data_IF_578645441711
#
_entry.id   IF_578645441711
#
_cell.length_a   1.000
_cell.length_b   1.000
_cell.length_c   1.000
_cell.angle_alpha   90.00
_cell.angle_beta   90.00
_cell.angle_gamma   90.00
#
_symmetry.space_group_name_H-M   'P 1'
#
loop_
_entity.id
_entity.type
_entity.pdbx_description
1 polymer ?
#
# COMPACT_ATOMS: atom_id res chain seq x y z
N UNK A 1 -23.51 1.21 -6.29
CA UNK A 1 -23.10 -0.08 -7.45
C UNK A 1 -21.98 -0.82 -5.88
N UNK A 2 -22.26 -2.11 -6.37
CA UNK A 2 -21.48 -2.44 -5.23
C UNK A 2 -19.62 -2.72 -5.45
N UNK A 3 -18.88 -1.55 -5.38
CA UNK A 3 -17.71 -1.82 -5.64
C UNK A 3 -16.69 -2.98 -5.28
N UNK A 4 -16.81 -3.86 -4.36
CA UNK A 4 -15.90 -4.72 -3.88
C UNK A 4 -16.32 -5.98 -4.99
N UNK A 5 -17.62 -5.35 -5.88
CA UNK A 5 -17.27 -7.02 -6.98
C UNK A 5 -16.83 -6.75 -8.07
N UNK A 6 -15.95 -7.84 -7.93
CA UNK A 6 -14.51 -7.48 -9.33
C UNK A 6 -15.26 -8.60 -10.44
N UNK A 7 -14.79 -8.16 -11.45
CA UNK A 7 -15.23 -8.60 -12.47
C UNK A 7 -14.81 -10.25 -12.54
N UNK A 8 -15.22 -11.59 -13.22
CA UNK A 8 -14.12 -12.91 -13.63
C UNK A 8 -13.17 -12.63 -14.03
N UNK A 9 -12.74 -11.93 -14.85
CA UNK A 9 -11.42 -11.66 -16.13
C UNK A 9 -10.65 -10.60 -15.65
N UNK A 10 -11.17 -9.80 -14.18
CA UNK A 10 -10.25 -8.76 -13.67
C UNK A 10 -8.90 -9.22 -12.55
N UNK A 11 -9.15 -10.98 -12.48
CA UNK A 11 -7.69 -11.68 -11.70
C UNK A 11 -6.85 -12.43 -12.68
N UNK A 12 -7.59 -12.53 -14.20
CA UNK A 12 -6.90 -12.92 -15.40
C UNK A 12 -6.08 -11.58 -16.25
N UNK A 13 -6.92 -10.97 -16.08
CA UNK A 13 -6.33 -9.83 -17.22
C UNK A 13 -6.21 -8.71 -16.61
N UNK A 14 -5.77 -7.54 -15.63
CA UNK A 14 -6.15 -6.20 -15.05
C UNK A 14 -5.31 -5.79 -16.15
N UNK A 15 -6.16 -4.39 -16.60
CA UNK A 15 -5.28 -3.46 -17.25
C UNK A 15 -3.69 -2.82 -17.32
N UNK A 16 -4.10 -2.20 -15.61
CA UNK A 16 -2.87 -1.51 -14.93
C UNK A 16 -3.12 -2.53 -13.62
N UNK A 17 -1.74 -2.42 -12.77
CA UNK A 17 -1.62 -2.83 -11.83
C UNK A 17 -0.53 -1.70 -10.72
N UNK A 18 -0.34 -1.89 -9.81
CA UNK A 18 0.38 -1.17 -9.19
C UNK A 18 0.63 -2.57 -7.92
N UNK A 19 2.07 -2.02 -7.02
CA UNK A 19 2.46 -2.94 -5.82
C UNK A 19 2.82 -1.67 -4.96
N UNK A 20 2.62 -2.02 -3.47
CA UNK A 20 3.11 -1.88 -2.54
C UNK A 20 3.22 -1.94 -1.44
N UNK A 21 3.37 -1.45 -0.25
CA UNK A 21 3.70 -2.68 1.50
C UNK A 21 2.57 -1.79 2.41
N UNK A 22 2.67 -2.64 3.21
CA UNK A 22 2.49 -2.45 4.72
C UNK A 22 3.47 -2.64 5.43
N UNK A 23 3.93 -1.56 6.08
CA UNK A 23 5.44 -1.76 6.73
C UNK A 23 5.16 -1.45 8.21
N UNK A 24 5.25 -2.76 9.24
CA UNK A 24 4.94 -2.50 10.37
C UNK A 24 6.54 -2.94 11.32
N UNK A 25 6.07 -2.09 12.57
CA UNK A 25 7.32 -2.30 13.38
C UNK A 25 6.43 -2.10 14.80
N UNK A 26 7.00 -2.99 15.93
CA UNK A 26 6.80 -2.90 17.18
C UNK A 26 7.33 -1.87 17.91
N UNK A 27 6.31 -0.84 18.60
CA UNK A 27 7.03 0.27 19.32
C UNK A 27 6.49 -0.12 20.76
N UNK A 28 7.13 -0.14 22.19
CA UNK A 28 6.77 -0.66 23.08
C UNK A 28 5.20 -1.42 23.38
N UNK A 29 5.27 -2.52 22.63
CA UNK A 29 3.91 -3.35 22.60
C UNK A 29 2.82 -2.55 21.45
N UNK A 30 3.22 -1.77 21.05
CA UNK A 30 2.15 -1.19 20.12
C UNK A 30 2.45 -1.62 18.63
N UNK A 31 1.70 -1.71 17.89
CA UNK A 31 2.17 -2.00 16.01
C UNK A 31 2.02 -0.70 16.07
N UNK A 32 2.95 -0.20 14.65
CA UNK A 32 3.12 1.09 14.09
C UNK A 32 2.93 0.25 12.36
N UNK A 33 2.44 1.17 11.86
CA UNK A 33 2.52 1.37 10.21
C UNK A 33 3.07 2.58 9.72
N UNK A 34 3.66 2.42 8.79
CA UNK A 34 4.13 3.59 8.29
C UNK A 34 3.22 3.84 6.90
N UNK A 35 2.27 5.30 7.08
CA UNK A 35 1.31 6.04 6.19
C UNK A 35 2.02 7.09 5.65
N UNK A 36 1.12 7.90 4.59
CA UNK A 36 1.70 8.90 3.50
C UNK A 36 0.19 9.83 3.95
N UNK A 37 0.36 10.78 3.77
CA UNK A 37 -0.74 12.18 3.53
C UNK A 37 0.22 13.13 2.43
N UNK A 38 -1.52 13.16 1.82
CA UNK A 38 -1.26 14.27 0.38
C UNK A 38 -2.46 15.00 0.77
N UNK A 39 -2.63 16.66 1.48
CA UNK A 39 -3.26 16.87 1.99
C UNK A 39 -4.55 17.58 0.91
N UNK A 40 -3.57 18.00 0.11
CA UNK A 40 -4.55 18.65 -1.10
C UNK A 40 -5.84 17.87 -1.84
N UNK A 41 -5.35 16.30 -1.30
CA UNK A 41 -6.90 15.72 -1.61
C UNK A 41 -7.51 14.79 -0.70
N UNK A 42 -6.59 15.32 0.82
CA UNK A 42 -7.27 14.65 1.56
C UNK A 42 -7.35 13.31 2.16
N UNK A 43 -6.01 12.98 0.99
CA UNK A 43 -5.74 11.41 1.33
C UNK A 43 -4.66 10.95 2.11
N UNK A 44 -4.74 9.49 3.03
CA UNK A 44 -4.33 9.08 3.63
C UNK A 44 -4.54 7.64 3.16
N UNK A 45 -2.92 7.17 2.93
CA UNK A 45 -2.55 6.04 2.35
C UNK A 45 -1.70 5.48 2.23
N UNK A 46 -1.67 3.76 2.35
CA UNK A 46 -0.25 2.96 1.94
C UNK A 46 0.85 3.48 0.98
N UNK A 47 1.71 3.42 0.83
CA UNK A 47 2.75 3.25 0.19
C UNK A 47 2.33 2.46 -0.74
N UNK A 48 2.80 3.10 -2.43
CA UNK A 48 2.36 2.02 -3.30
C UNK A 48 2.87 3.04 -4.38
N UNK A 49 2.72 1.89 -5.65
CA UNK A 49 3.02 2.67 -7.07
C UNK A 49 3.12 1.78 -7.99
N UNK A 50 3.29 2.51 -9.26
CA UNK A 50 3.36 1.84 -10.78
C UNK A 50 4.87 1.24 -10.85
N UNK A 51 4.76 -0.07 -12.24
CA UNK A 51 6.08 -0.35 -12.06
C UNK A 51 6.59 0.75 -13.64
N UNK A 52 8.19 0.34 -13.22
CA UNK A 52 8.73 0.73 -14.19
C UNK A 52 9.05 -1.17 -15.37
N UNK A 53 9.29 -0.42 -16.26
CA UNK A 53 9.77 -1.39 -17.50
C UNK A 53 10.74 -2.27 -17.12
N UNK A 54 10.01 -3.39 -17.18
CA UNK A 54 10.67 -4.49 -16.67
C UNK A 54 10.81 -5.04 -14.85
N UNK A 55 9.94 -4.26 -14.02
CA UNK A 55 9.99 -4.59 -12.90
C UNK A 55 8.83 -5.53 -12.98
N UNK A 56 9.26 -6.64 -11.89
CA UNK A 56 7.54 -7.28 -11.32
C UNK A 56 6.56 -6.91 -10.16
N UNK A 57 6.26 -7.37 -9.43
CA UNK A 57 5.43 -6.90 -8.12
C UNK A 57 6.34 -6.28 -6.87
N UNK A 58 7.68 -7.86 -6.76
CA UNK A 58 8.37 -7.47 -5.36
C UNK A 58 8.50 -6.23 -5.96
N UNK A 59 9.68 -6.07 -7.55
CA UNK A 59 10.44 -4.85 -7.12
C UNK A 59 9.88 -3.71 -7.12
N UNK A 60 8.68 -3.63 -7.82
CA UNK A 60 7.99 -2.68 -7.91
C UNK A 60 7.59 -1.92 -6.29
N UNK A 61 7.26 -3.23 -5.45
CA UNK A 61 6.70 -2.74 -3.96
C UNK A 61 7.99 -2.00 -3.58
N UNK A 62 9.06 -2.44 -3.70
CA UNK A 62 10.57 -2.56 -2.69
C UNK A 62 11.07 -0.68 -3.59
N UNK A 63 10.89 -0.57 -4.54
CA UNK A 63 11.02 0.46 -4.78
C UNK A 63 10.10 1.69 -4.56
N UNK A 64 8.74 1.51 -4.79
CA UNK A 64 7.68 2.76 -4.51
C UNK A 64 7.47 2.56 -3.05
N UNK A 65 7.93 2.01 -2.03
CA UNK A 65 7.95 1.86 -0.57
C UNK A 65 8.78 3.08 -0.39
N UNK A 66 10.13 2.63 -0.65
CA UNK A 66 11.46 3.65 -0.47
C UNK A 66 11.47 4.96 -1.16
N UNK A 67 10.84 4.90 -2.55
CA UNK A 67 10.91 6.30 -3.03
C UNK A 67 9.77 7.45 -1.69
N UNK A 68 8.63 6.48 -1.92
CA UNK A 68 7.35 7.27 -0.92
C UNK A 68 7.66 7.87 0.49
N UNK A 69 8.38 6.80 0.86
CA UNK A 69 8.84 6.76 2.51
C UNK A 69 9.84 7.17 2.86
N UNK A 70 10.88 6.95 2.51
CA UNK A 70 12.58 6.73 2.56
C UNK A 70 12.67 5.43 3.41
N UNK A 71 12.57 4.91 3.65
CA UNK A 71 12.36 3.63 3.76
C UNK A 71 13.26 2.35 3.70
N UNK A 72 14.00 1.74 4.06
CA UNK A 72 14.68 0.64 3.42
C UNK A 72 13.70 -0.37 4.17
N UNK A 73 13.05 -1.47 3.15
CA UNK A 73 12.29 -2.50 3.76
C UNK A 73 12.81 -3.84 3.00
N UNK A 74 12.20 -4.81 3.85
CA UNK A 74 12.22 -6.53 3.77
C UNK A 74 10.72 -6.75 3.25
N UNK A 75 10.81 -7.78 2.06
CA UNK A 75 9.46 -8.38 2.32
C UNK A 75 9.33 -9.76 2.75
N UNK A 76 8.40 -9.33 4.06
CA UNK A 76 8.24 -10.68 4.68
C UNK A 76 7.20 -11.55 4.06
N UNK A 77 5.99 -11.27 3.54
CA UNK A 77 4.86 -12.08 2.64
C UNK A 77 4.03 -11.22 1.94
N UNK A 78 3.24 -12.21 0.98
CA UNK A 78 2.55 -11.41 0.30
C UNK A 78 0.98 -10.97 1.21
N UNK A 79 0.38 -10.14 1.22
CA UNK A 79 -1.14 -9.98 2.18
C UNK A 79 -1.83 -10.12 0.84
N UNK A 80 -2.27 -9.68 0.43
CA UNK A 80 -3.08 -10.06 -0.95
C UNK A 80 -3.69 -9.16 -2.13
N UNK A 81 -4.24 -8.83 -2.71
CA UNK A 81 -4.56 -8.16 -3.77
C UNK A 81 -5.62 -7.06 -3.76
N UNK A 82 -6.13 -6.17 -3.88
CA UNK A 82 -7.15 -5.56 -3.73
C UNK A 82 -7.27 -4.97 -5.30
N UNK A 83 -8.72 -5.25 -5.99
CA UNK A 83 -9.34 -4.76 -7.20
C UNK A 83 -9.81 -3.42 -7.44
N UNK A 84 -9.89 -2.62 -8.50
CA UNK A 84 -11.23 -2.05 -8.61
C UNK A 84 -10.89 -1.13 -9.72
N UNK A 85 -12.22 -0.83 -10.49
CA UNK A 85 -12.20 -0.66 -11.81
C UNK A 85 -12.81 0.99 -11.82
N UNK A 86 -12.54 1.56 -12.66
CA UNK A 86 -12.54 3.30 -13.09
C UNK A 86 -12.68 3.58 -14.33
N UNK A 87 -13.30 4.74 -14.65
CA UNK A 87 -13.62 4.86 -16.00
C UNK A 87 -12.33 6.43 -16.26
N UNK A 88 -12.05 5.94 -17.68
CA UNK A 88 -10.86 6.79 -18.12
C UNK A 88 -11.12 6.99 -19.66
N UNK A 89 -11.20 8.31 -19.81
CA UNK A 89 -11.75 8.63 -21.29
C UNK A 89 -12.96 7.63 -21.90
N UNK A 90 -14.06 8.04 -20.84
CA UNK A 90 -15.31 6.36 -21.54
C UNK A 90 -14.79 5.08 -21.08
N UNK A 91 -13.66 4.85 -20.89
CA UNK A 91 -13.26 3.41 -21.51
C UNK A 91 -13.11 3.05 -19.60
N UNK A 92 -13.84 1.78 -19.30
CA UNK A 92 -13.33 1.02 -17.75
C UNK A 92 -11.81 0.38 -17.46
N UNK A 93 -11.43 1.05 -17.14
CA UNK A 93 -10.06 -0.02 -16.87
C UNK A 93 -10.05 -0.52 -15.45
N UNK A 94 -9.63 -2.02 -15.74
CA UNK A 94 -9.21 -2.80 -14.36
C UNK A 94 -7.65 -2.32 -14.16
N UNK A 95 -8.09 -2.32 -12.46
CA UNK A 95 -6.86 -2.12 -11.52
C UNK A 95 -6.42 -3.10 -10.31
N UNK A 96 -5.29 -3.37 -10.31
CA UNK A 96 -4.81 -4.73 -9.49
C UNK A 96 -4.06 -3.95 -8.94
N UNK A 97 -3.61 -3.69 -7.48
CA UNK A 97 -3.13 -3.44 -6.34
C UNK A 97 -2.67 -4.97 -5.16
N UNK A 98 -1.50 -5.00 -6.01
CA UNK A 98 -0.62 -5.95 -4.75
C UNK A 98 0.18 -5.36 -3.62
N UNK A 99 -0.25 -5.92 -2.24
CA UNK A 99 0.66 -5.31 -1.20
C UNK A 99 1.13 -6.44 -0.76
N UNK A 100 2.38 -5.93 -0.07
CA UNK A 100 3.29 -7.05 1.04
C UNK A 100 3.26 -6.64 2.64
N UNK A 101 3.11 -7.49 3.48
CA UNK A 101 4.03 -7.49 4.66
C UNK A 101 5.49 -6.78 4.64
N UNK A 102 5.60 -5.95 5.14
CA UNK A 102 7.13 -5.06 5.41
C UNK A 102 7.86 -5.28 6.56
N UNK A 103 9.27 -4.86 6.57
CA UNK A 103 9.64 -5.03 8.06
C UNK A 103 10.99 -3.76 7.65
N UNK A 104 11.10 -2.93 8.36
CA UNK A 104 11.90 -1.74 8.18
C UNK A 104 13.31 -2.49 7.72
N UNK A 105 13.84 -1.74 7.23
CA UNK A 105 16.34 -2.49 7.48
C UNK A 105 16.52 -0.95 7.97
N UNK A 106 16.31 0.25 7.59
CA UNK A 106 16.82 1.34 7.36
C UNK A 106 16.52 2.56 7.00
N UNK A 107 16.93 3.48 6.85
CA UNK A 107 16.25 4.81 6.61
C UNK A 107 15.72 6.11 7.60
N UNK A 108 15.06 6.73 6.85
CA UNK A 108 14.65 7.76 7.72
C UNK A 108 13.33 8.43 6.62
N UNK A 109 11.83 8.64 7.31
CA UNK A 109 11.19 9.37 6.76
C UNK A 109 11.28 10.13 5.88
N UNK A 110 12.25 11.61 6.65
CA UNK A 110 12.62 12.56 6.04
C UNK A 110 13.29 13.10 4.74
N UNK A 111 13.44 11.81 4.05
CA UNK A 111 14.01 11.50 2.76
C UNK A 111 12.88 10.79 1.95
N UNK A 112 11.88 11.12 2.31
CA UNK A 112 10.51 10.53 1.26
C UNK A 112 10.68 11.44 -0.17
N UNK A 113 9.97 10.84 -0.80
CA UNK A 113 10.13 11.82 -2.32
C UNK A 113 8.45 13.40 -1.70
N UNK A 114 8.67 13.68 -3.40
CA UNK A 114 7.49 15.22 -3.06
C UNK A 114 6.28 14.86 -3.48
N UNK A 115 5.64 13.38 -3.87
CA UNK A 115 4.43 12.81 -4.17
C UNK A 115 3.79 13.22 -2.92
N UNK A 116 3.96 12.68 -1.81
CA UNK A 116 3.03 13.35 -0.39
C UNK A 116 3.80 14.37 0.52
N UNK A 117 2.89 15.10 1.40
CA UNK A 117 3.37 16.22 1.95
C UNK A 117 3.93 15.90 3.10
N UNK A 118 3.78 14.21 4.11
CA UNK A 118 3.68 13.94 5.11
C UNK A 118 3.74 12.12 5.31
N UNK A 119 5.20 12.06 5.84
CA UNK A 119 5.23 10.65 5.79
C UNK A 119 5.39 10.20 7.44
N UNK A 120 4.98 9.29 7.75
CA UNK A 120 5.13 9.02 9.48
C UNK A 120 4.72 7.65 9.84
N UNK A 121 5.37 7.21 10.79
CA UNK A 121 4.79 6.11 11.69
C UNK A 121 3.72 6.29 12.58
N UNK A 122 2.38 5.65 12.46
CA UNK A 122 1.09 5.87 13.28
C UNK A 122 0.56 4.37 13.69
N UNK A 123 -0.22 4.73 15.05
CA UNK A 123 -0.32 3.24 15.71
C UNK A 123 -1.38 2.56 14.78
N UNK A 124 -1.44 1.27 14.82
CA UNK A 124 -2.46 0.53 13.39
C UNK A 124 -3.86 1.30 13.82
N UNK A 125 -4.49 0.80 15.45
CA UNK A 125 -5.56 1.44 15.48
C UNK A 125 -6.20 3.18 14.69
N UNK A 126 -5.40 4.03 15.72
CA UNK A 126 -5.76 5.21 14.30
C UNK A 126 -5.65 5.00 12.92
N UNK A 127 -4.13 4.15 12.35
CA UNK A 127 -4.17 4.37 10.92
C UNK A 127 -5.61 3.50 10.65
N UNK A 128 -5.84 2.71 10.57
CA UNK A 128 -7.41 1.61 10.25
C UNK A 128 -8.40 2.85 10.37
N UNK A 129 -8.43 3.84 11.06
CA UNK A 129 -9.56 5.18 10.82
C UNK A 129 -9.24 6.19 10.00
N UNK A 130 -7.78 6.31 10.05
CA UNK A 130 -7.66 7.42 9.00
C UNK A 130 -7.34 7.17 7.65
N UNK A 131 -6.47 5.89 7.25
CA UNK A 131 -6.99 5.46 5.94
C UNK A 131 -8.31 5.68 4.78
N UNK A 132 -7.89 6.37 3.81
CA UNK A 132 -9.15 7.29 3.21
C UNK A 132 -9.96 5.87 2.53
N UNK A 133 -9.49 4.87 1.94
CA UNK A 133 -9.99 3.55 1.13
C UNK A 133 -9.97 2.49 2.14
N UNK A 134 -11.29 2.42 2.00
CA UNK A 134 -11.70 0.39 2.69
C UNK A 134 -10.55 -0.73 2.33
N UNK A 135 -10.45 -0.48 0.78
CA UNK A 135 -9.26 -2.02 0.37
C UNK A 135 -8.20 -1.66 1.18
N UNK A 136 -7.29 -0.62 1.38
CA UNK A 136 -6.40 -0.36 2.65
C UNK A 136 -6.42 -0.44 3.95
N UNK A 137 -7.62 -0.04 3.96
CA UNK A 137 -7.95 -0.78 6.00
C UNK A 137 -7.61 -2.24 5.84
N UNK A 138 -8.58 -2.90 5.01
CA UNK A 138 -8.56 -4.00 4.93
C UNK A 138 -7.39 -5.30 4.95
N UNK A 139 -6.34 -4.18 3.80
CA UNK A 139 -5.32 -5.20 3.76
C UNK A 139 -3.99 -4.79 5.10
N UNK A 140 -4.19 -3.67 5.57
CA UNK A 140 -3.76 -3.27 7.19
C UNK A 140 -4.87 -4.20 8.56
N UNK A 141 -5.83 -4.54 8.40
CA UNK A 141 -6.39 -5.64 9.02
C UNK A 141 -5.59 -6.78 8.76
N UNK A 142 -5.54 -7.13 7.78
CA UNK A 142 -4.64 -8.72 7.24
C UNK A 142 -3.42 -8.92 7.69
N UNK A 143 -2.66 -7.51 7.25
CA UNK A 143 -1.42 -7.14 7.87
C UNK A 143 -1.15 -7.59 9.25
N UNK A 144 -2.40 -7.10 9.78
CA UNK A 144 -1.60 -6.89 11.79
C UNK A 144 -1.71 -8.20 12.01
N UNK A 145 -2.81 -9.29 11.26
CA UNK A 145 -2.92 -10.60 11.51
C UNK A 145 -2.06 -11.32 11.17
N UNK A 146 -1.43 -11.25 9.82
CA UNK A 146 -0.39 -11.58 9.72
C UNK A 146 1.27 -11.56 10.52
N UNK A 147 1.25 -10.54 11.27
CA UNK A 147 2.44 -10.07 11.70
C UNK A 147 2.36 -11.03 12.94
N UNK A 148 1.48 -10.79 13.77
CA UNK A 148 1.03 -11.56 15.15
C UNK A 148 1.73 -13.13 14.56
N UNK A 149 1.67 -14.09 13.41
CA UNK A 149 2.07 -15.23 12.81
C UNK A 149 3.59 -15.07 13.06
N UNK A 150 4.57 -14.38 13.18
CA UNK A 150 5.98 -14.30 12.84
C UNK A 150 6.35 -13.58 14.48
#
# INVERSE_FOLDING_TARGET
>A
MNKHKVPSNFFLNPDIWSAGGVVLRTNNKNIEVLICERFSKNLVALPKGKPNLGEDEKATALREVMEETGIKVEIKVKIKDIFYSFKNNNKNVNKKVTFYLMEEISGDTSNHDAEFDKVYWEQSGPALKKLTYQGEKDVLEEAIKLAKSF
#
